data_IF_928890152833
#
_entry.id   IF_928890152833
#
_cell.length_a   1.000
_cell.length_b   1.000
_cell.length_c   1.000
_cell.angle_alpha   90.00
_cell.angle_beta   90.00
_cell.angle_gamma   90.00
#
_symmetry.space_group_name_H-M   'P 1'
#
loop_
_entity.id
_entity.type
_entity.pdbx_description
1 polymer ?
#
# COMPACT_ATOMS: atom_id res chain seq x y z
N UNK A 1 -28.13 2.85 -2.01
CA UNK A 1 -27.47 4.30 -1.61
C UNK A 1 -26.31 3.92 -1.95
N UNK A 2 -25.88 3.99 -0.26
CA UNK A 2 -24.74 3.98 0.65
C UNK A 2 -23.90 2.96 0.50
N UNK A 3 -24.04 1.55 -0.38
CA UNK A 3 -23.27 0.74 -0.68
C UNK A 3 -23.03 1.30 -2.06
N UNK A 4 -23.42 1.03 -3.14
CA UNK A 4 -23.07 1.77 -4.28
C UNK A 4 -22.15 3.17 -4.26
N UNK A 5 -22.37 4.26 -3.66
CA UNK A 5 -21.25 5.06 -3.44
C UNK A 5 -19.58 4.13 -3.13
N UNK A 6 -20.05 3.41 -1.76
CA UNK A 6 -18.32 2.53 -1.64
C UNK A 6 -18.18 1.77 -2.88
N UNK A 7 -18.95 1.05 -3.38
CA UNK A 7 -18.56 0.40 -4.64
C UNK A 7 -18.02 1.56 -5.69
N UNK A 8 -18.23 2.50 -6.02
CA UNK A 8 -17.85 3.58 -7.22
C UNK A 8 -16.49 3.66 -6.70
N UNK A 9 -16.32 4.37 -5.63
CA UNK A 9 -14.82 5.34 -4.55
C UNK A 9 -13.96 3.91 -4.87
N UNK A 10 -14.40 2.64 -4.56
CA UNK A 10 -13.64 1.20 -4.62
C UNK A 10 -13.18 1.17 -5.93
N UNK A 11 -14.02 1.52 -6.91
CA UNK A 11 -13.23 1.19 -8.37
C UNK A 11 -12.65 2.22 -8.86
N UNK A 12 -12.82 3.31 -8.47
CA UNK A 12 -11.63 4.76 -8.53
C UNK A 12 -10.19 4.45 -7.89
N UNK A 13 -10.42 3.83 -6.52
CA UNK A 13 -8.91 3.24 -6.38
C UNK A 13 -8.08 2.51 -7.62
N UNK A 14 -8.64 1.95 -8.65
CA UNK A 14 -8.07 1.34 -9.59
C UNK A 14 -7.91 1.88 -11.20
N UNK A 15 -6.61 2.10 -11.83
CA UNK A 15 -5.98 2.53 -13.01
C UNK A 15 -6.70 2.24 -14.15
N UNK A 16 -7.78 2.74 -14.52
CA UNK A 16 -8.73 3.17 -15.72
C UNK A 16 -8.29 1.99 -16.60
N UNK A 17 -6.94 1.44 -16.92
CA UNK A 17 -6.69 0.57 -18.49
C UNK A 17 -7.48 -0.70 -17.26
N UNK A 18 -6.68 -1.14 -16.33
CA UNK A 18 -7.40 -2.66 -15.49
C UNK A 18 -8.37 -2.60 -15.48
N UNK A 19 -9.58 -1.75 -15.18
CA UNK A 19 -11.12 -1.29 -15.40
C UNK A 19 -11.19 -1.64 -16.81
N UNK A 20 -10.50 -1.24 -17.89
CA UNK A 20 -11.37 -1.31 -18.98
C UNK A 20 -11.06 -2.82 -19.72
N UNK A 21 -9.73 -3.25 -19.23
CA UNK A 21 -9.10 -4.50 -19.14
C UNK A 21 -10.19 -5.76 -18.64
N UNK A 22 -10.55 -5.80 -17.12
CA UNK A 22 -10.69 -6.74 -17.04
C UNK A 22 -12.42 -6.77 -17.52
N UNK A 23 -12.89 -5.96 -17.16
CA UNK A 23 -14.32 -5.90 -17.58
C UNK A 23 -14.96 -5.67 -19.16
N UNK A 24 -14.09 -6.17 -20.09
CA UNK A 24 -14.14 -5.61 -21.56
C UNK A 24 -14.90 -4.16 -21.79
N UNK A 25 -14.21 -2.85 -21.22
CA UNK A 25 -15.12 -1.86 -21.47
C UNK A 25 -14.35 -1.17 -21.74
N UNK A 26 -15.06 -0.05 -22.99
CA UNK A 26 -14.51 1.03 -23.57
C UNK A 26 -14.57 2.54 -23.53
N UNK A 27 -15.31 2.54 -22.60
CA UNK A 27 -15.76 4.25 -21.76
C UNK A 27 -14.43 4.93 -22.07
N UNK A 28 -14.40 6.24 -22.66
CA UNK A 28 -13.46 7.19 -22.42
C UNK A 28 -13.12 7.76 -20.95
N UNK A 29 -14.48 8.41 -20.30
CA UNK A 29 -14.76 8.72 -19.50
C UNK A 29 -14.35 8.01 -17.99
N UNK A 30 -13.92 8.01 -17.56
CA UNK A 30 -13.74 7.09 -15.81
C UNK A 30 -15.06 7.10 -15.20
N UNK A 31 -15.76 8.06 -14.74
CA UNK A 31 -17.06 8.07 -14.19
C UNK A 31 -17.87 7.40 -14.84
N UNK A 32 -18.09 7.62 -16.48
CA UNK A 32 -19.43 6.45 -17.07
C UNK A 32 -18.70 5.05 -17.02
N UNK A 33 -17.44 4.72 -16.84
CA UNK A 33 -17.22 3.52 -16.83
C UNK A 33 -17.22 2.98 -15.82
N UNK A 34 -16.88 3.53 -14.38
CA UNK A 34 -17.81 2.93 -13.18
C UNK A 34 -18.79 2.63 -13.03
N UNK A 35 -20.07 3.78 -13.79
CA UNK A 35 -21.52 3.91 -13.70
C UNK A 35 -21.77 2.22 -14.18
N UNK A 36 -20.73 2.28 -15.65
CA UNK A 36 -21.25 0.80 -16.45
C UNK A 36 -21.08 -0.32 -15.84
N UNK A 37 -19.62 -0.44 -14.75
CA UNK A 37 -19.32 -1.60 -14.14
C UNK A 37 -20.72 -1.67 -13.02
N UNK A 38 -20.93 -0.86 -12.55
CA UNK A 38 -21.75 -1.22 -11.18
C UNK A 38 -23.47 -1.71 -11.82
N UNK A 39 -23.77 -0.97 -13.20
CA UNK A 39 -25.28 -1.29 -13.73
C UNK A 39 -24.85 -2.32 -14.13
N UNK A 40 -24.06 -3.19 -14.32
CA UNK A 40 -23.59 -4.53 -15.44
C UNK A 40 -22.86 -5.90 -14.14
N UNK A 41 -22.18 -5.38 -13.53
CA UNK A 41 -22.12 -6.40 -12.37
C UNK A 41 -22.50 -6.44 -10.84
N UNK A 42 -22.45 -7.44 -10.61
CA UNK A 42 -22.90 -7.50 -9.00
C UNK A 42 -21.58 -7.11 -7.80
N UNK A 43 -21.82 -6.83 -6.99
CA UNK A 43 -21.03 -6.22 -6.10
C UNK A 43 -20.44 -7.16 -5.65
N UNK A 44 -20.44 -8.91 -5.46
CA UNK A 44 -19.78 -9.69 -5.28
C UNK A 44 -18.76 -9.77 -6.60
N UNK A 45 -18.69 -9.56 -7.45
CA UNK A 45 -18.44 -9.65 -9.02
C UNK A 45 -16.77 -8.43 -8.85
N UNK A 46 -17.47 -6.95 -8.30
CA UNK A 46 -16.92 -5.79 -8.44
C UNK A 46 -15.95 -6.27 -7.04
N UNK A 47 -16.17 -7.01 -5.82
CA UNK A 47 -15.41 -7.35 -4.72
C UNK A 47 -14.16 -8.55 -5.45
N UNK A 48 -14.93 -9.17 -6.25
CA UNK A 48 -13.73 -10.34 -6.54
C UNK A 48 -12.85 -9.55 -7.44
N UNK A 49 -12.86 -9.37 -7.88
CA UNK A 49 -12.21 -8.23 -8.86
C UNK A 49 -11.40 -7.34 -8.53
N UNK A 50 -12.08 -6.49 -7.23
CA UNK A 50 -11.31 -5.73 -6.91
C UNK A 50 -9.65 -6.81 -5.69
N UNK A 51 -9.67 -7.82 -5.03
CA UNK A 51 -8.99 -8.94 -4.66
C UNK A 51 -7.79 -9.74 -5.87
N UNK A 52 -8.56 -9.56 -7.15
CA UNK A 52 -7.75 -10.43 -7.84
C UNK A 52 -6.83 -9.45 -8.73
N UNK A 53 -7.24 -8.31 -8.60
CA UNK A 53 -6.59 -7.37 -9.07
C UNK A 53 -5.83 -6.11 -8.16
N UNK A 54 -5.56 -7.01 -6.83
CA UNK A 54 -4.86 -6.17 -5.62
C UNK A 54 -3.71 -5.19 -5.80
N UNK A 55 -2.94 -5.87 -6.57
CA UNK A 55 -1.28 -5.66 -6.84
C UNK A 55 -1.30 -4.58 -7.59
N UNK A 56 -2.13 -3.73 -8.16
CA UNK A 56 -2.31 -2.92 -9.21
C UNK A 56 -3.20 -1.32 -7.91
N UNK A 57 -3.83 -1.72 -6.78
CA UNK A 57 -4.11 -0.70 -5.55
C UNK A 57 -2.27 0.20 -5.48
N UNK A 58 -2.31 1.30 -5.21
CA UNK A 58 -2.04 1.91 -4.05
C UNK A 58 -1.38 1.42 -2.55
N UNK A 59 -0.44 0.90 -2.10
CA UNK A 59 -0.71 0.23 -0.89
C UNK A 59 0.48 0.59 0.32
N UNK A 60 -0.26 0.93 1.21
CA UNK A 60 1.01 0.78 2.75
C UNK A 60 1.09 -0.74 2.99
N UNK A 61 2.27 -1.29 3.05
CA UNK A 61 2.74 -2.69 3.57
C UNK A 61 2.99 -2.67 5.02
N UNK A 62 3.05 -3.63 6.03
CA UNK A 62 3.33 -3.73 6.86
C UNK A 62 3.60 -4.85 7.07
N UNK A 63 5.18 -5.21 7.49
CA UNK A 63 5.99 -6.96 7.73
C UNK A 63 6.46 -6.72 9.21
N UNK A 64 5.70 -7.81 10.01
CA UNK A 64 5.79 -8.16 11.34
C UNK A 64 5.98 -9.23 11.05
N UNK A 65 7.14 -9.57 12.58
CA UNK A 65 7.32 -10.86 12.82
C UNK A 65 6.44 -11.39 14.19
N UNK A 66 5.37 -12.23 14.43
CA UNK A 66 5.02 -13.38 14.97
C UNK A 66 5.35 -13.78 16.22
N UNK A 67 5.45 -13.37 17.39
CA UNK A 67 6.33 -13.88 18.75
C UNK A 67 6.37 -15.82 18.58
N UNK A 68 5.43 -16.41 18.26
CA UNK A 68 4.93 -17.85 17.94
C UNK A 68 4.81 -17.76 16.54
N UNK A 69 4.90 -19.68 15.68
CA UNK A 69 4.24 -19.70 14.95
C UNK A 69 2.77 -19.49 15.13
N UNK A 70 1.77 -19.22 13.91
CA UNK A 70 0.58 -19.24 13.58
C UNK A 70 -0.07 -20.34 13.42
N UNK A 71 -0.80 -20.85 13.88
CA UNK A 71 -1.39 -21.95 13.90
C UNK A 71 -2.39 -22.10 12.22
N UNK A 72 -2.67 -23.00 11.22
CA UNK A 72 -2.72 -23.37 10.33
C UNK A 72 -4.23 -22.88 10.00
N UNK A 73 -5.04 -22.96 10.96
CA UNK A 73 -6.16 -22.61 10.60
C UNK A 73 -6.91 -21.47 11.32
N UNK A 74 -5.91 -20.36 11.75
CA UNK A 74 -5.76 -18.76 12.02
C UNK A 74 -7.25 -18.20 10.71
N UNK A 75 -8.22 -17.63 10.91
CA UNK A 75 -8.23 -16.57 10.05
C UNK A 75 -8.46 -15.18 10.68
N UNK A 76 -7.69 -14.29 9.95
CA UNK A 76 -7.46 -12.90 10.27
C UNK A 76 -8.87 -12.13 10.50
N UNK A 77 -9.11 -11.34 11.61
CA UNK A 77 -10.63 -10.29 11.85
C UNK A 77 -11.40 -11.11 10.84
N UNK A 78 -12.44 -11.74 11.27
CA UNK A 78 -13.42 -12.85 10.98
C UNK A 78 -14.24 -11.89 10.47
N UNK A 79 -15.17 -10.67 11.03
CA UNK A 79 -15.81 -9.79 10.66
C UNK A 79 -16.04 -8.96 9.05
N UNK A 80 -14.45 -8.86 8.82
CA UNK A 80 -14.15 -8.54 7.53
C UNK A 80 -13.48 -9.57 6.37
N UNK A 81 -13.52 -10.77 7.04
CA UNK A 81 -13.23 -11.74 5.66
C UNK A 81 -13.93 -11.74 4.79
N UNK A 82 -13.28 -12.07 3.79
CA UNK A 82 -14.00 -11.45 2.21
C UNK A 82 -13.33 -13.00 1.37
N UNK A 83 -12.19 -13.80 1.69
CA UNK A 83 -11.81 -14.62 0.23
C UNK A 83 -10.58 -15.01 1.04
N UNK A 84 -10.06 -16.49 0.72
CA UNK A 84 -8.60 -16.79 0.30
C UNK A 84 -8.34 -16.42 -0.87
N UNK A 85 -6.93 -16.79 -1.10
CA UNK A 85 -6.39 -16.31 -2.79
C UNK A 85 -4.46 -17.47 -1.87
N UNK A 86 -4.28 -17.94 -3.15
CA UNK A 86 -3.00 -18.16 -3.41
C UNK A 86 -2.28 -17.51 -4.42
N UNK A 87 -1.25 -16.99 -4.14
CA UNK A 87 -0.24 -15.56 -4.52
C UNK A 87 1.00 -15.94 -4.22
N UNK A 88 1.80 -16.20 -5.73
CA UNK A 88 3.37 -16.78 -5.67
C UNK A 88 3.23 -18.39 -4.22
N UNK A 89 2.45 -18.72 -4.74
CA UNK A 89 2.35 -20.26 -3.60
C UNK A 89 2.25 -19.70 -2.10
N UNK A 90 1.79 -18.59 -1.76
CA UNK A 90 1.40 -18.47 -0.25
C UNK A 90 -0.33 -17.86 0.01
N UNK A 91 -0.60 -18.35 0.81
CA UNK A 91 -1.78 -18.30 1.21
C UNK A 91 -2.08 -16.88 1.49
N UNK A 92 -2.97 -16.45 1.24
CA UNK A 92 -3.39 -14.73 1.50
C UNK A 92 -5.31 -14.61 1.62
N UNK A 93 -5.02 -14.02 2.90
CA UNK A 93 -6.70 -13.74 3.05
C UNK A 93 -6.78 -12.42 2.93
N UNK A 94 -8.18 -12.22 2.25
CA UNK A 94 -8.78 -11.06 1.81
C UNK A 94 -9.73 -10.86 3.07
N UNK A 95 -9.09 -8.92 3.12
CA UNK A 95 -10.05 -8.50 4.37
C UNK A 95 -10.03 -7.09 3.43
N UNK A 96 -11.77 -7.14 3.89
CA UNK A 96 -12.29 -5.44 3.15
C UNK A 96 -13.14 -4.51 4.46
N UNK A 97 -12.04 -3.65 4.89
CA UNK A 97 -12.47 -3.23 6.56
C UNK A 97 -13.42 -1.74 5.13
N UNK A 98 -13.65 -0.82 6.54
CA UNK A 98 -14.41 0.27 6.26
C UNK A 98 -13.99 1.24 6.82
N UNK A 99 -13.73 2.46 6.57
CA UNK A 99 -12.93 3.71 6.73
C UNK A 99 -14.02 4.57 7.03
N UNK A 100 -13.77 5.94 8.01
CA UNK A 100 -15.07 7.09 8.17
C UNK A 100 -14.41 7.95 7.88
N UNK A 101 -14.42 9.00 7.18
CA UNK A 101 -13.88 10.64 7.43
C UNK A 101 -15.27 11.08 7.67
N UNK A 102 -14.78 11.93 8.87
CA UNK A 102 -15.48 13.27 8.96
C UNK A 102 -15.22 14.39 8.12
N UNK A 103 -15.95 14.81 7.38
CA UNK A 103 -15.92 16.15 6.13
C UNK A 103 -16.69 17.36 7.00
N UNK A 104 -16.80 18.42 7.09
CA UNK A 104 -17.72 19.61 6.35
C UNK A 104 -17.76 20.05 5.24
N UNK A 105 -19.04 19.69 4.81
CA UNK A 105 -19.76 20.23 3.83
C UNK A 105 -20.14 21.79 2.97
N UNK A 106 -19.12 22.51 2.94
CA UNK A 106 -19.25 23.71 2.90
C UNK A 106 -20.26 24.59 2.33
N UNK A 107 -21.38 23.57 1.29
CA UNK A 107 -22.20 23.69 -0.02
C UNK A 107 -23.50 23.97 1.51
N UNK A 108 -23.78 23.05 2.30
CA UNK A 108 -24.71 22.52 3.03
C UNK A 108 -24.67 22.95 4.56
N UNK A 109 -23.26 24.08 4.87
CA UNK A 109 -22.65 24.26 6.15
C UNK A 109 -23.22 22.79 7.05
N UNK A 110 -22.61 21.75 7.28
CA UNK A 110 -23.24 20.91 8.11
C UNK A 110 -22.01 19.76 7.88
N UNK A 111 -21.86 18.81 8.93
CA UNK A 111 -20.72 17.77 9.34
C UNK A 111 -21.41 16.60 8.59
N UNK A 112 -21.01 15.59 7.90
CA UNK A 112 -21.18 14.67 6.91
C UNK A 112 -19.98 13.86 7.32
N UNK A 113 -20.32 12.63 7.23
CA UNK A 113 -20.14 11.28 7.25
C UNK A 113 -19.20 10.42 5.74
N UNK A 114 -18.09 10.17 5.43
CA UNK A 114 -18.12 9.68 3.93
C UNK A 114 -17.15 8.14 4.42
N UNK A 115 -17.71 7.13 3.97
CA UNK A 115 -17.41 5.98 4.22
C UNK A 115 -16.45 5.60 2.73
N UNK A 116 -15.57 4.77 3.16
CA UNK A 116 -14.82 4.07 2.10
C UNK A 116 -14.58 2.76 2.39
N UNK A 117 -14.42 1.59 1.24
CA UNK A 117 -14.38 0.45 1.48
C UNK A 117 -12.31 0.38 1.63
N UNK A 118 -12.07 -0.42 2.35
CA UNK A 118 -10.32 -0.50 2.79
C UNK A 118 -10.16 -1.66 2.61
N UNK A 119 -9.79 -2.24 1.40
CA UNK A 119 -9.47 -3.29 0.84
C UNK A 119 -7.88 -3.95 1.33
N UNK A 120 -7.12 -4.91 2.18
CA UNK A 120 -6.54 -5.35 2.80
C UNK A 120 -6.08 -6.91 2.51
N UNK A 121 -4.87 -6.91 2.40
CA UNK A 121 -4.45 -8.42 2.21
C UNK A 121 -3.12 -8.66 3.17
N UNK A 122 -3.31 -10.12 3.42
CA UNK A 122 -2.64 -10.64 4.66
C UNK A 122 -2.08 -12.26 3.96
N UNK A 123 -0.92 -11.91 3.97
CA UNK A 123 0.23 -12.88 3.50
C UNK A 123 1.04 -13.33 4.54
N UNK A 124 1.58 -14.79 4.47
CA UNK A 124 2.87 -15.28 4.89
C UNK A 124 3.72 -15.42 4.11
N UNK A 125 5.07 -15.05 4.75
CA UNK A 125 6.21 -15.46 3.66
C UNK A 125 7.33 -15.54 4.78
N UNK A 126 8.03 -16.92 4.62
CA UNK A 126 9.33 -16.99 5.36
C UNK A 126 9.07 -16.75 6.87
N UNK A 127 7.93 -17.08 7.68
CA UNK A 127 7.74 -16.52 8.76
C UNK A 127 7.00 -15.54 9.22
N UNK A 128 7.26 -14.42 8.17
CA UNK A 128 7.09 -12.90 8.16
C UNK A 128 5.18 -13.33 8.17
N UNK A 129 4.51 -11.95 8.75
CA UNK A 129 3.31 -11.65 8.21
C UNK A 129 3.07 -10.33 7.40
N UNK A 130 2.75 -9.76 6.12
CA UNK A 130 2.71 -9.26 5.40
C UNK A 130 1.01 -8.57 5.20
N UNK A 131 1.19 -7.55 6.05
CA UNK A 131 -0.26 -6.75 5.91
C UNK A 131 -0.13 -5.78 4.84
N UNK A 132 -0.96 -6.06 3.72
CA UNK A 132 -0.94 -4.85 2.63
C UNK A 132 -1.99 -4.44 2.78
N UNK A 133 -2.41 -2.74 2.52
CA UNK A 133 -3.76 -2.11 3.00
C UNK A 133 -3.78 -1.05 2.19
N UNK A 134 -4.71 -0.73 1.20
CA UNK A 134 -5.03 0.01 0.37
C UNK A 134 -4.91 1.37 0.89
N UNK A 135 -3.62 2.47 0.09
CA UNK A 135 -4.21 3.70 0.45
C UNK A 135 -4.63 4.40 -0.44
N UNK A 136 -6.06 4.77 0.73
CA UNK A 136 -6.90 5.78 0.14
C UNK A 136 -6.47 7.35 -0.35
N UNK A 137 -7.02 7.58 -1.61
CA UNK A 137 -6.71 8.35 -2.04
C UNK A 137 -7.45 9.72 -1.67
N UNK A 138 -6.75 11.14 -0.97
CA UNK A 138 -7.56 11.99 0.15
C UNK A 138 -7.69 13.25 -0.87
N UNK A 139 -8.23 13.20 -2.11
CA UNK A 139 -8.55 14.25 -2.82
C UNK A 139 -10.37 14.24 -2.24
N UNK A 140 -10.34 14.57 -1.11
CA UNK A 140 -12.05 14.35 -0.29
C UNK A 140 -12.90 15.58 -1.33
N UNK A 141 -12.19 16.91 -1.42
CA UNK A 141 -12.69 17.73 -1.86
C UNK A 141 -13.65 17.65 -3.25
N UNK A 142 -13.93 16.91 -4.17
CA UNK A 142 -14.35 16.81 -5.11
C UNK A 142 -15.51 15.69 -5.43
N UNK A 143 -15.38 15.78 -3.95
CA UNK A 143 -16.55 13.70 -3.89
C UNK A 143 -17.94 14.59 -3.76
N UNK A 144 -19.20 14.35 -4.73
CA UNK A 144 -20.23 14.48 -5.07
C UNK A 144 -20.46 16.01 -5.29
N UNK A 145 -19.58 16.72 -6.03
CA UNK A 145 -19.36 17.76 -6.36
C UNK A 145 -19.70 19.28 -5.41
N UNK A 146 -19.57 18.76 -4.13
CA UNK A 146 -19.69 19.32 -3.18
C UNK A 146 -18.19 20.01 -2.62
N UNK A 147 -18.33 20.95 -1.92
CA UNK A 147 -16.81 21.99 -1.06
C UNK A 147 -16.71 21.08 0.15
N UNK A 148 -15.64 19.98 -0.05
CA UNK A 148 -15.91 19.52 1.26
C UNK A 148 -14.61 19.43 1.85
N UNK A 149 -13.80 19.80 3.00
CA UNK A 149 -13.01 20.06 4.05
C UNK A 149 -13.04 19.06 4.76
N UNK A 150 -11.74 18.25 5.11
CA UNK A 150 -11.46 17.37 6.11
C UNK A 150 -11.57 17.81 7.20
N UNK A 151 -12.14 17.64 8.44
CA UNK A 151 -12.11 17.87 9.64
C UNK A 151 -11.14 17.13 10.45
N UNK A 152 -10.45 15.66 9.93
CA UNK A 152 -9.77 15.29 10.55
C UNK A 152 -8.14 14.95 9.32
N UNK A 153 -6.94 15.21 9.98
CA UNK A 153 -5.72 15.25 8.78
C UNK A 153 -5.68 14.03 8.14
N UNK A 154 -5.47 12.81 8.53
CA UNK A 154 -5.22 11.43 8.83
C UNK A 154 -6.22 10.11 9.25
N UNK A 155 -6.54 9.71 8.47
CA UNK A 155 -6.98 7.67 8.45
C UNK A 155 -5.57 7.78 9.11
N UNK A 156 -6.10 6.96 10.93
CA UNK A 156 -5.09 5.65 11.27
C UNK A 156 -5.18 4.70 10.63
N UNK A 157 -4.19 4.09 10.11
CA UNK A 157 -4.08 2.57 9.83
C UNK A 157 -3.46 2.17 10.84
N UNK A 158 -3.37 2.55 12.22
CA UNK A 158 -3.19 1.72 13.79
C UNK A 158 -4.24 0.99 14.07
N UNK A 159 -5.27 1.46 13.18
CA UNK A 159 -6.58 0.80 13.81
C UNK A 159 -6.91 -0.53 13.11
N UNK A 160 -6.54 -0.73 11.94
CA UNK A 160 -6.58 -2.12 11.18
C UNK A 160 -5.57 -3.02 11.78
N UNK A 161 -4.14 -2.47 11.54
CA UNK A 161 -3.16 -3.53 12.21
C UNK A 161 -3.59 -3.90 14.16
N UNK A 162 -3.87 -2.91 14.60
CA UNK A 162 -4.55 -3.02 15.98
C UNK A 162 -5.70 -4.12 15.79
N UNK A 163 -6.35 -4.02 15.40
CA UNK A 163 -7.56 -5.14 15.12
C UNK A 163 -7.29 -6.67 14.38
N UNK A 164 -5.85 -6.85 13.29
CA UNK A 164 -5.77 -7.76 12.96
C UNK A 164 -4.82 -8.28 14.41
N UNK A 165 -4.11 -7.55 15.48
CA UNK A 165 -3.36 -7.97 16.88
C UNK A 165 -4.22 -8.69 17.55
N UNK A 166 -5.74 -8.30 18.03
CA UNK A 166 -6.59 -8.43 18.33
C UNK A 166 -7.15 -9.64 17.86
N UNK A 167 -7.22 -10.03 16.93
CA UNK A 167 -7.92 -11.35 16.02
C UNK A 167 -6.67 -12.20 16.24
N UNK A 168 -5.91 -12.04 16.99
CA UNK A 168 -4.52 -13.28 17.15
C UNK A 168 -5.04 -14.42 17.90
N UNK A 169 -4.65 -15.86 18.07
CA UNK A 169 -4.11 -16.09 19.45
C UNK A 169 -4.05 -15.71 20.30
N UNK A 170 -4.71 -16.21 21.34
CA UNK A 170 -4.12 -15.84 22.84
C UNK A 170 -2.17 -16.31 23.07
N UNK A 171 -2.08 -15.36 23.34
CA UNK A 171 -0.31 -14.90 23.86
C UNK A 171 0.53 -15.25 22.57
N UNK A 172 0.25 -15.03 21.52
CA UNK A 172 0.38 -14.62 19.61
C UNK A 172 0.30 -13.31 20.18
N UNK A 173 1.40 -12.39 20.03
CA UNK A 173 2.00 -10.91 19.48
C UNK A 173 2.23 -10.67 18.09
N UNK A 174 2.64 -10.04 17.53
CA UNK A 174 3.33 -9.53 16.38
C UNK A 174 4.23 -8.06 16.66
N UNK A 175 5.46 -8.32 16.20
CA UNK A 175 6.44 -7.12 16.28
C UNK A 175 6.77 -6.76 15.07
N UNK A 176 7.32 -5.02 14.55
CA UNK A 176 7.39 -5.05 13.36
C UNK A 176 8.76 -5.33 12.79
N UNK A 177 8.97 -6.02 11.47
CA UNK A 177 9.77 -6.49 11.40
C UNK A 177 11.16 -5.64 10.97
N UNK A 178 12.53 -5.59 11.55
CA UNK A 178 13.71 -4.58 10.48
C UNK A 178 14.05 -5.12 9.73
N UNK A 179 13.63 -4.17 8.29
CA UNK A 179 14.16 -4.60 7.02
C UNK A 179 15.42 -4.02 6.48
N UNK A 180 16.07 -3.36 7.61
CA UNK A 180 17.14 -2.83 7.00
C UNK A 180 18.47 -3.83 6.18
N UNK A 181 18.61 -5.13 6.82
CA UNK A 181 19.20 -6.17 6.23
C UNK A 181 18.85 -6.42 4.81
N UNK A 182 17.87 -6.88 4.43
CA UNK A 182 17.37 -6.78 3.08
C UNK A 182 17.51 -5.58 2.09
N UNK A 183 17.30 -4.21 2.53
CA UNK A 183 17.40 -3.35 1.99
C UNK A 183 18.58 -2.63 1.43
N UNK A 184 19.82 -3.09 2.49
CA UNK A 184 20.93 -2.37 2.49
C UNK A 184 21.67 -3.95 1.43
N UNK A 185 21.07 -4.71 1.36
CA UNK A 185 21.69 -6.15 0.50
C UNK A 185 21.22 -5.51 -1.00
N UNK A 186 20.26 -4.89 -1.02
CA UNK A 186 19.87 -4.82 -2.37
C UNK A 186 20.07 -3.57 -3.14
N UNK A 187 20.90 -2.37 -1.72
CA UNK A 187 21.29 -1.20 -2.15
C UNK A 187 22.75 -1.91 -2.89
N UNK A 188 23.25 -2.05 -2.10
CA UNK A 188 24.84 -2.83 -2.33
C UNK A 188 25.21 -3.84 -4.01
N UNK A 189 23.85 -4.46 -4.19
CA UNK A 189 23.66 -5.18 -5.35
C UNK A 189 22.59 -4.24 -6.73
N UNK A 190 22.53 -2.73 -6.79
CA UNK A 190 22.46 -2.33 -7.68
C UNK A 190 20.98 -2.53 -7.65
N UNK A 191 20.39 -2.80 -7.10
CA UNK A 191 19.06 -3.13 -7.43
C UNK A 191 18.12 -1.83 -6.97
N UNK A 192 18.41 -1.29 -6.03
CA UNK A 192 17.93 0.12 -5.74
C UNK A 192 18.78 1.20 -5.15
N UNK A 193 18.26 2.53 -5.99
CA UNK A 193 19.54 3.50 -4.99
C UNK A 193 18.12 4.69 -4.79
N UNK A 194 18.40 5.55 -3.50
CA UNK A 194 17.92 6.97 -3.40
C UNK A 194 17.73 7.69 -4.49
N UNK A 195 15.95 7.82 -4.46
CA UNK A 195 15.58 8.90 -5.37
C UNK A 195 15.99 10.14 -4.72
N UNK A 196 15.97 10.26 -3.69
CA UNK A 196 15.42 11.72 -2.73
C UNK A 196 16.85 11.56 -1.31
N UNK A 197 17.90 12.43 -1.07
CA UNK A 197 18.60 12.48 -0.25
C UNK A 197 18.91 13.41 0.48
N UNK A 198 17.98 13.52 1.76
CA UNK A 198 18.47 14.95 2.78
C UNK A 198 19.52 14.33 3.84
N UNK A 199 20.33 15.01 3.83
CA UNK A 199 21.58 15.39 4.12
C UNK A 199 22.02 16.36 4.67
N UNK A 200 22.87 16.53 6.16
CA UNK A 200 22.61 17.66 6.74
C UNK A 200 24.12 18.01 6.54
N UNK A 201 24.78 19.17 6.15
CA UNK A 201 26.22 19.73 6.29
C UNK A 201 26.26 20.31 7.27
N UNK A 202 27.25 20.45 7.81
CA UNK A 202 27.77 21.22 8.85
C UNK A 202 27.17 22.08 9.74
N UNK A 203 26.24 23.01 8.98
CA UNK A 203 25.88 24.25 9.11
C UNK A 203 24.20 23.77 8.67
N UNK A 204 24.00 23.68 7.56
CA UNK A 204 22.47 23.46 6.94
C UNK A 204 22.17 21.94 6.94
N UNK A 205 20.73 21.83 6.69
CA UNK A 205 20.34 21.06 6.49
C UNK A 205 19.45 20.86 4.68
N UNK A 206 20.62 20.39 3.69
CA UNK A 206 20.27 20.08 2.41
C UNK A 206 19.30 19.16 2.08
N UNK A 207 18.04 19.17 1.26
CA UNK A 207 17.28 18.32 0.52
C UNK A 207 17.61 18.56 -1.15
N UNK A 208 18.22 17.60 -1.51
CA UNK A 208 18.65 17.38 -2.74
C UNK A 208 17.89 16.26 -3.49
N UNK A 209 16.70 17.04 -4.38
CA UNK A 209 16.19 15.88 -5.31
C UNK A 209 17.02 15.63 -6.67
N UNK A 210 17.63 13.82 -6.39
CA UNK A 210 18.66 13.64 -7.44
C UNK A 210 17.41 13.13 -8.79
N UNK A 211 18.30 14.04 -10.08
CA UNK A 211 17.84 13.39 -11.27
C UNK A 211 18.07 12.46 -11.44
N UNK A 212 16.80 11.63 -13.16
CA UNK A 212 16.46 10.22 -13.25
C UNK A 212 17.93 9.32 -13.57
N UNK A 213 19.06 10.42 -13.93
CA UNK A 213 20.26 9.99 -14.89
C UNK A 213 21.36 9.80 -13.48
N UNK A 214 21.32 10.34 -12.75
CA UNK A 214 22.01 10.47 -11.26
C UNK A 214 21.56 10.38 -9.88
N UNK A 215 22.10 8.85 -9.64
CA UNK A 215 21.78 7.86 -8.53
C UNK A 215 22.63 8.73 -6.93
N UNK A 216 22.61 8.03 -6.08
CA UNK A 216 23.06 8.70 -4.79
C UNK A 216 24.77 7.75 -4.53
N UNK A 217 24.87 6.61 -4.66
CA UNK A 217 26.02 6.24 -5.01
C UNK A 217 26.97 6.51 -6.18
N UNK A 218 26.48 6.82 -7.07
CA UNK A 218 27.14 7.36 -8.59
C UNK A 218 28.18 9.38 -7.75
N UNK A 219 26.91 9.92 -7.54
CA UNK A 219 26.93 11.25 -7.42
C UNK A 219 27.72 11.59 -5.81
N UNK A 220 27.30 10.78 -4.66
CA UNK A 220 28.43 10.83 -3.45
C UNK A 220 28.34 9.38 -2.67
N UNK A 221 29.57 9.08 -2.90
CA UNK A 221 29.80 7.51 -2.59
C UNK A 221 30.34 7.80 -0.90
N UNK A 222 30.63 9.15 -0.53
CA UNK A 222 31.16 9.49 0.87
C UNK A 222 29.81 9.11 1.83
N UNK A 223 28.62 9.94 1.40
CA UNK A 223 27.60 10.02 1.33
C UNK A 223 26.47 8.73 1.92
N UNK A 224 26.52 8.14 0.88
CA UNK A 224 26.29 6.25 0.36
C UNK A 224 26.91 5.73 2.35
N UNK A 225 28.67 5.65 1.80
CA UNK A 225 29.37 4.45 3.12
C UNK A 225 28.50 4.63 4.48
N UNK A 226 28.68 6.63 4.73
CA UNK A 226 27.90 6.62 5.78
C UNK A 226 26.42 6.22 6.24
N UNK A 227 25.81 6.14 5.18
CA UNK A 227 24.47 5.57 5.27
C UNK A 227 24.45 3.92 5.47
N UNK A 228 25.01 3.34 4.69
CA UNK A 228 25.21 2.47 5.09
C UNK A 228 25.80 1.72 6.27
N UNK A 229 26.88 2.32 6.71
CA UNK A 229 27.08 2.31 8.28
C UNK A 229 26.17 2.33 9.30
N UNK A 230 25.24 3.35 9.19
CA UNK A 230 23.88 3.63 10.24
C UNK A 230 22.59 2.72 9.51
N UNK A 231 21.83 2.05 10.63
CA UNK A 231 20.56 2.21 9.83
C UNK A 231 19.34 3.43 9.36
N UNK A 232 19.19 2.67 8.49
CA UNK A 232 18.20 3.48 7.09
C UNK A 232 16.98 3.87 7.81
N UNK A 233 17.01 5.47 7.95
CA UNK A 233 16.22 6.12 8.33
C UNK A 233 14.79 5.77 6.97
N UNK A 234 13.88 6.40 7.16
CA UNK A 234 12.64 7.04 6.21
C UNK A 234 13.23 7.33 4.92
N UNK A 235 13.26 6.35 3.85
CA UNK A 235 13.71 6.63 2.41
C UNK A 235 12.67 6.54 1.49
N UNK A 236 12.91 7.49 0.12
CA UNK A 236 12.53 7.05 -0.93
C UNK A 236 13.64 6.49 -1.96
N UNK A 237 12.93 5.12 -2.21
CA UNK A 237 14.09 3.98 -3.24
C UNK A 237 13.43 4.58 -4.76
N UNK A 238 14.43 4.15 -5.88
CA UNK A 238 13.98 3.84 -7.04
C UNK A 238 14.55 2.65 -7.37
N UNK A 239 13.92 2.14 -7.88
CA UNK A 239 14.10 0.85 -8.56
C UNK A 239 15.40 0.76 -9.68
N UNK A 240 16.38 0.53 -9.69
CA UNK A 240 17.52 0.25 -11.09
C UNK A 240 17.39 -0.50 -12.11
N UNK A 241 16.92 -2.08 -11.98
CA UNK A 241 16.47 -2.76 -12.45
C UNK A 241 15.45 -2.58 -13.76
N UNK A 242 15.71 -2.31 -14.89
CA UNK A 242 14.35 -2.08 -16.08
C UNK A 242 13.68 -2.82 -16.00
N UNK A 243 13.82 -3.98 -15.72
CA UNK A 243 12.64 -5.36 -16.01
C UNK A 243 11.68 -4.85 -15.02
N UNK A 244 11.94 -4.37 -13.69
CA UNK A 244 11.11 -4.38 -12.35
C UNK A 244 10.10 -3.17 -12.80
N UNK A 245 8.69 -4.10 -12.33
CA UNK A 245 7.50 -3.14 -13.00
C UNK A 245 7.27 -2.20 -11.94
N UNK A 246 7.98 -2.70 -10.40
CA UNK A 246 7.83 -1.00 -9.40
C UNK A 246 8.50 0.00 -9.44
N UNK A 247 8.42 0.84 -9.89
CA UNK A 247 9.69 1.96 -10.17
C UNK A 247 10.25 2.96 -9.21
N UNK A 248 9.50 2.98 -8.24
CA UNK A 248 9.84 3.76 -7.23
C UNK A 248 8.86 3.51 -5.19
N UNK A 249 9.41 3.65 -4.57
CA UNK A 249 8.97 2.93 -3.06
C UNK A 249 9.46 4.20 -1.71
N UNK A 250 8.81 3.71 -0.78
CA UNK A 250 9.14 4.28 0.02
C UNK A 250 9.28 3.71 1.28
N UNK A 251 10.17 3.27 1.84
CA UNK A 251 10.44 2.66 3.24
C UNK A 251 10.97 3.06 4.08
N UNK A 252 10.50 2.88 5.54
CA UNK A 252 10.58 2.94 7.02
C UNK A 252 11.29 1.79 7.57
N UNK A 253 12.55 1.31 7.33
CA UNK A 253 12.86 -0.42 7.59
C UNK A 253 12.76 -0.79 9.24
N UNK A 254 13.12 0.01 10.10
CA UNK A 254 12.87 -0.26 11.18
C UNK A 254 11.37 -0.70 11.88
N UNK A 255 10.63 0.00 10.83
CA UNK A 255 8.91 0.36 11.22
C UNK A 255 8.27 -1.01 10.30
N UNK A 256 8.97 -2.21 9.54
CA UNK A 256 8.56 -2.88 8.70
C UNK A 256 7.49 -2.12 7.96
N UNK A 257 7.95 -0.78 7.55
CA UNK A 257 6.56 -0.09 6.63
C UNK A 257 7.36 -0.14 5.32
N UNK A 258 6.71 -0.39 4.27
CA UNK A 258 7.21 -0.42 2.86
C UNK A 258 5.53 0.70 2.02
N UNK A 259 5.72 1.65 1.45
CA UNK A 259 4.87 2.43 0.63
C UNK A 259 4.69 2.25 -0.63
N UNK A 260 3.77 1.89 -1.24
CA UNK A 260 3.74 2.24 -3.30
C UNK A 260 2.62 2.84 -2.94
N UNK A 261 3.50 4.21 -3.73
CA UNK A 261 2.04 5.12 -4.31
C UNK A 261 1.94 5.54 -5.32
N UNK A 262 2.17 4.74 -6.04
CA UNK A 262 2.39 4.58 -7.76
C UNK A 262 1.66 2.91 -8.03
N UNK A 263 0.70 3.30 -9.66
CA UNK A 263 -0.02 2.05 -9.05
C UNK A 263 1.31 1.14 -9.76
N UNK A 264 1.15 -0.09 -9.69
CA UNK A 264 1.97 -1.22 -10.68
C UNK A 264 1.08 -1.05 -12.10
N UNK A 265 2.54 -1.84 -12.83
CA UNK A 265 1.81 -2.49 -14.11
C UNK A 265 1.61 -3.65 -14.03
N UNK A 266 1.60 -4.26 -13.31
CA UNK A 266 1.42 -5.90 -12.93
C UNK A 266 1.39 -6.11 -11.97
N UNK A 267 0.21 -7.32 -11.52
CA UNK A 267 -0.22 -7.31 -10.22
C UNK A 267 0.29 -8.05 -9.35
N UNK A 268 1.60 -8.87 -9.50
CA UNK A 268 2.34 -9.23 -8.59
C UNK A 268 3.85 -8.94 -8.15
N UNK A 269 3.75 -7.40 -9.14
CA UNK A 269 4.83 -6.39 -9.01
C UNK A 269 5.74 -6.47 -7.57
N UNK A 270 3.95 -6.32 -6.24
CA UNK A 270 4.44 -5.48 -5.10
C UNK A 270 4.88 -6.91 -4.78
N UNK A 271 4.57 -7.78 -4.56
CA UNK A 271 4.80 -9.44 -4.05
C UNK A 271 6.10 -9.90 -4.02
N UNK A 272 6.56 -9.68 -5.38
CA UNK A 272 7.46 -9.62 -5.46
C UNK A 272 8.44 -9.20 -5.38
N UNK A 273 8.41 -7.73 -5.21
CA UNK A 273 9.35 -6.59 -4.18
C UNK A 273 9.57 -7.06 -3.18
N UNK A 274 8.14 -7.30 -2.55
CA UNK A 274 8.60 -7.82 -0.82
C UNK A 274 9.01 -8.89 -0.51
N UNK A 275 8.78 -9.93 -1.39
CA UNK A 275 9.46 -11.08 -1.33
C UNK A 275 10.84 -11.22 -1.49
N UNK A 276 11.79 -10.47 -2.52
CA UNK A 276 12.63 -9.92 -2.69
C UNK A 276 13.51 -9.57 -1.19
N UNK A 277 12.90 -8.19 -0.50
CA UNK A 277 13.29 -7.78 0.21
C UNK A 277 13.83 -8.44 1.43
N UNK A 278 12.90 -9.71 1.41
CA UNK A 278 12.24 -10.46 2.69
C UNK A 278 13.66 -11.68 2.35
N UNK A 279 13.84 -12.35 1.51
CA UNK A 279 14.96 -13.28 1.08
C UNK A 279 16.24 -12.86 1.39
N UNK A 280 16.49 -11.61 1.13
CA UNK A 280 17.82 -10.91 1.84
C UNK A 280 17.69 -10.50 3.34
N UNK A 281 16.28 -10.29 4.30
CA UNK A 281 16.60 -9.83 5.16
C UNK A 281 16.99 -10.59 6.30
#
# INVERSE_FOLDING_TARGET
METEKLLFRLLEAFPVKVLKQHFSLNEVKREKLIIKIMTSFSEAEIISFCFQNFGFLKQHIYVVSPNHKLQSNWTPVPKYFVSNAQIEGQKAYNLLFTATYDVFNSSKNQKEQIHFYVPTQIRSYEGYLIISINILERSISNYNGDTLVLLTKRLDESMYIDQINESLPKGISVVSSDLNKGIKALWHEDYVDAAYVKFKKSKSTSTEAMDEANTLKVIYPDVYQKIMASPIDKKVLKVLDKTSVVKRFAIEPFKGKISISRFSDTNNAIVELVNLILSKN
#
